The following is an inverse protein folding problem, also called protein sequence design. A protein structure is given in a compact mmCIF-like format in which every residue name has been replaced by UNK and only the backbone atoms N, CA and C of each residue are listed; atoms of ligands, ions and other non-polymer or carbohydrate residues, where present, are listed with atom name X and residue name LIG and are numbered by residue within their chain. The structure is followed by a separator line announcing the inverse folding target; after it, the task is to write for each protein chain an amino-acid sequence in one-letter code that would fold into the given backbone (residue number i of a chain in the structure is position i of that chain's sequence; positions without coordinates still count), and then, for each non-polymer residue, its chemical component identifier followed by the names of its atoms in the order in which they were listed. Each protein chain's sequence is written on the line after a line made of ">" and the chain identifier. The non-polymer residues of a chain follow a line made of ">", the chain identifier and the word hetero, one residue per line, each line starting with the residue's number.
data_IF_383738544865
#
_entry.id   IF_383738544865
#
_cell.length_a   1.000
_cell.length_b   1.000
_cell.length_c   1.000
_cell.angle_alpha   90.00
_cell.angle_beta   90.00
_cell.angle_gamma   90.00
#
_symmetry.space_group_name_H-M   'P 1'
#
loop_
_entity.id
_entity.type
_entity.pdbx_description
1 polymer ?
#
# COMPACT_ATOMS: atom_id res chain seq x y z
N UNK A 1 12.26 12.43 13.13
CA UNK A 1 10.49 12.41 12.48
C UNK A 1 10.11 11.29 11.82
N UNK A 2 9.67 10.51 11.95
CA UNK A 2 9.25 9.36 11.10
C UNK A 2 8.59 9.60 9.88
N UNK A 3 8.45 9.73 8.66
CA UNK A 3 7.50 9.71 7.53
C UNK A 3 6.91 8.46 6.67
N UNK A 4 5.76 8.19 6.39
CA UNK A 4 5.11 7.31 6.20
C UNK A 4 4.67 7.99 4.65
N UNK A 5 5.53 7.13 3.69
CA UNK A 5 5.29 7.57 1.93
C UNK A 5 3.97 6.58 1.60
N UNK A 6 3.74 6.88 0.20
CA UNK A 6 3.20 6.27 -0.24
C UNK A 6 3.98 5.26 -0.94
N UNK A 7 3.38 4.55 -1.21
CA UNK A 7 3.76 2.86 -2.01
C UNK A 7 3.12 2.31 -3.05
N UNK A 8 3.56 3.08 -4.12
CA UNK A 8 3.10 2.80 -5.70
C UNK A 8 3.23 2.03 -6.81
N UNK A 9 3.31 0.83 -6.73
CA UNK A 9 3.70 0.11 -8.30
C UNK A 9 5.00 -0.43 -7.81
N UNK A 10 5.19 -1.18 -6.16
CA UNK A 10 6.18 -1.75 -6.14
C UNK A 10 7.24 -0.73 -5.28
N UNK A 11 7.06 0.29 -5.40
CA UNK A 11 8.15 1.45 -4.75
C UNK A 11 7.32 2.68 -3.95
N UNK A 12 8.73 3.12 -3.03
CA UNK A 12 8.32 4.05 -2.20
C UNK A 12 8.45 5.49 -2.77
N UNK A 13 6.92 6.30 -2.43
CA UNK A 13 6.94 7.63 -3.71
C UNK A 13 6.47 8.49 -2.75
N UNK A 14 6.92 9.29 -2.35
CA UNK A 14 7.25 11.07 -1.62
C UNK A 14 5.64 11.94 -2.53
N UNK A 15 5.04 12.16 -1.66
CA UNK A 15 3.56 13.00 -2.29
C UNK A 15 4.24 14.04 -2.76
N UNK A 16 3.33 14.58 -3.60
CA UNK A 16 3.54 15.84 -4.06
C UNK A 16 2.82 16.70 -3.70
N UNK A 17 2.09 16.56 -2.50
CA UNK A 17 1.00 17.28 -2.12
C UNK A 17 1.24 18.50 -1.04
N UNK A 18 2.44 17.75 -0.72
CA UNK A 18 3.15 18.59 0.99
C UNK A 18 2.50 18.57 1.65
N UNK A 19 1.24 17.90 1.98
CA UNK A 19 0.25 17.39 3.08
C UNK A 19 0.90 16.23 3.96
N UNK A 20 0.59 16.55 5.27
CA UNK A 20 1.11 15.47 6.15
C UNK A 20 -0.31 15.32 7.33
N UNK A 21 -0.42 14.46 7.72
CA UNK A 21 -1.18 14.46 9.27
C UNK A 21 -0.01 13.54 10.09
N UNK A 22 -0.76 13.57 11.29
CA UNK A 22 0.45 13.71 12.45
C UNK A 22 -0.58 11.90 12.74
N UNK A 23 0.74 10.77 13.29
CA UNK A 23 0.31 9.83 14.02
C UNK A 23 0.80 9.84 14.96
N UNK A 24 -0.21 9.44 16.30
CA UNK A 24 0.28 9.57 17.50
C UNK A 24 -0.19 8.06 18.31
N UNK A 25 0.36 7.90 19.20
CA UNK A 25 0.61 6.63 19.90
C UNK A 25 -1.29 6.63 20.92
N UNK A 26 -2.07 6.09 20.75
CA UNK A 26 -3.26 5.90 21.26
C UNK A 26 -3.18 6.06 22.99
N UNK A 27 -2.22 5.16 23.63
CA UNK A 27 -1.76 5.03 24.87
C UNK A 27 -1.18 6.32 25.41
N UNK A 28 -0.59 7.25 25.10
CA UNK A 28 0.54 8.27 25.43
C UNK A 28 0.19 9.63 24.87
N UNK A 29 -0.51 9.79 23.94
CA UNK A 29 -1.13 10.33 22.95
C UNK A 29 0.15 11.58 22.42
N UNK A 30 1.70 10.60 22.30
CA UNK A 30 2.90 11.24 22.05
C UNK A 30 2.36 10.87 20.19
N UNK A 31 3.19 11.78 19.68
CA UNK A 31 3.22 12.19 18.36
C UNK A 31 4.52 10.89 17.86
N UNK A 32 3.99 10.10 17.10
CA UNK A 32 4.89 8.82 16.90
C UNK A 32 5.39 9.12 15.54
N UNK A 33 4.94 9.50 14.14
CA UNK A 33 4.86 9.88 12.98
C UNK A 33 4.20 10.93 12.66
N UNK A 34 4.44 10.81 11.32
CA UNK A 34 3.93 12.14 10.30
C UNK A 34 3.65 10.87 8.94
N UNK A 35 1.96 10.97 7.99
CA UNK A 35 1.67 10.39 7.07
C UNK A 35 1.64 11.28 5.98
N UNK A 36 2.01 10.92 4.94
CA UNK A 36 1.96 11.91 3.61
C UNK A 36 0.33 11.74 2.97
N UNK A 37 -0.07 12.78 2.71
CA UNK A 37 -1.79 12.76 2.24
C UNK A 37 -1.72 13.09 0.58
N UNK A 38 -1.83 11.67 -0.05
CA UNK A 38 -1.68 11.95 -1.40
C UNK A 38 -2.74 12.60 -1.93
N UNK A 39 -2.65 13.05 -3.12
CA UNK A 39 -3.40 14.53 -3.90
C UNK A 39 -4.60 13.51 -4.62
N UNK A 40 -5.11 14.03 -5.48
CA UNK A 40 -6.17 13.25 -6.24
C UNK A 40 -5.55 12.80 -7.33
N UNK A 41 -4.55 13.07 -7.70
CA UNK A 41 -3.99 12.68 -9.21
C UNK A 41 -2.81 11.77 -9.12
N UNK A 42 -2.08 11.17 -7.68
CA UNK A 42 -1.50 10.49 -7.11
C UNK A 42 -2.53 9.28 -6.81
N UNK A 43 -3.37 9.08 -6.29
CA UNK A 43 -4.45 8.32 -6.30
C UNK A 43 -5.03 7.71 -8.05
N UNK A 44 -5.47 8.83 -8.30
CA UNK A 44 -5.02 8.05 -10.24
C UNK A 44 -4.41 7.66 -10.58
N UNK A 45 -2.70 7.88 -10.64
CA UNK A 45 -2.07 7.42 -11.03
C UNK A 45 -1.87 5.43 -10.18
N UNK A 46 -2.21 5.75 -9.03
CA UNK A 46 -1.57 4.71 -8.05
C UNK A 46 -3.21 3.55 -8.89
N UNK A 47 -4.07 4.01 -9.60
CA UNK A 47 -5.63 3.17 -9.75
C UNK A 47 -4.94 2.42 -10.70
N UNK A 48 -4.36 3.58 -12.06
CA UNK A 48 -4.12 2.66 -13.35
C UNK A 48 -2.98 2.17 -13.12
N UNK A 49 -1.75 2.08 -12.64
CA UNK A 49 -0.81 0.89 -12.16
C UNK A 49 -1.66 -0.05 -11.70
N UNK A 50 -2.60 -0.16 -10.42
CA UNK A 50 -2.76 -1.27 -9.93
C UNK A 50 -3.68 -1.75 -11.28
N UNK A 51 -4.83 -1.47 -11.98
CA UNK A 51 -5.53 -1.86 -13.56
C UNK A 51 -4.18 -2.72 -14.51
N UNK A 52 -2.93 -2.06 -14.53
CA UNK A 52 -2.31 -2.03 -15.67
C UNK A 52 -1.51 -3.53 -14.84
N UNK A 53 -1.63 -3.78 -13.72
CA UNK A 53 -0.90 -5.32 -12.86
C UNK A 53 -1.56 -6.21 -12.95
N UNK A 54 -3.19 -5.98 -12.59
CA UNK A 54 -4.13 -6.81 -12.84
C UNK A 54 -4.05 -8.24 -13.65
N UNK A 55 -4.15 -8.07 -14.81
CA UNK A 55 -4.24 -9.12 -15.77
C UNK A 55 -2.98 -9.96 -15.31
N UNK A 56 -2.20 -9.67 -15.27
CA UNK A 56 -0.63 -10.56 -14.71
C UNK A 56 -1.16 -10.99 -13.27
N UNK A 57 -1.70 -10.48 -12.08
CA UNK A 57 -1.58 -10.68 -11.10
C UNK A 57 -2.89 -11.67 -10.72
N UNK A 58 -4.45 -11.83 -11.68
CA UNK A 58 -5.29 -12.38 -11.67
C UNK A 58 -5.45 -13.61 -12.16
N UNK A 59 -4.04 -13.88 -13.08
CA UNK A 59 -3.64 -15.56 -13.86
C UNK A 59 -2.69 -16.23 -13.06
N UNK A 60 -2.43 -15.48 -11.77
CA UNK A 60 -1.55 -16.13 -10.97
C UNK A 60 -1.68 -17.29 -10.12
N UNK A 61 -2.78 -18.19 -10.00
CA UNK A 61 -3.74 -19.24 -9.57
C UNK A 61 -4.47 -19.90 -10.05
N UNK A 62 -4.79 -20.78 -10.79
CA UNK A 62 -6.14 -21.58 -10.12
C UNK A 62 -5.83 -22.97 -9.37
N UNK A 63 -6.24 -24.08 -8.56
CA UNK A 63 -5.69 -24.79 -7.86
C UNK A 63 -5.89 -25.85 -8.26
N UNK A 64 -4.76 -26.73 -9.22
CA UNK A 64 -4.20 -27.87 -9.10
C UNK A 64 -2.82 -28.73 -8.34
N UNK A 65 -2.86 -27.58 -7.78
CA UNK A 65 -1.14 -28.41 -6.73
C UNK A 65 -1.25 -27.65 -5.47
N UNK A 66 -2.09 -27.55 -5.00
CA UNK A 66 -2.19 -27.89 -3.47
C UNK A 66 -2.75 -29.82 -2.93
N UNK A 67 -1.59 -30.34 -3.57
CA UNK A 67 -1.85 -31.79 -2.82
C UNK A 67 -0.86 -31.70 -1.63
N UNK A 68 -1.10 -31.92 -0.51
CA UNK A 68 -0.43 -32.07 0.94
C UNK A 68 -0.70 -31.77 2.16
N UNK A 69 -2.40 -32.16 2.13
CA UNK A 69 -2.92 -31.57 3.76
C UNK A 69 -4.25 -32.14 4.33
N UNK A 70 -4.33 -33.34 3.11
CA UNK A 70 -5.22 -34.99 3.74
C UNK A 70 -4.93 -35.76 4.08
N UNK A 71 -4.23 -36.32 5.37
CA UNK A 71 -3.97 -37.87 5.56
C UNK A 71 -4.00 -37.75 6.88
N UNK A 72 -5.33 -37.59 8.00
CA UNK A 72 -5.45 -38.26 8.87
C UNK A 72 -7.10 -38.51 9.00
#
# INVERSE_FOLDING_TARGET
>A
MEQIHNFIGGEIVSSKSGRFAPVFNPATGEQIAQVVLSSADETKKAIEIANKAFPKWSKTISPKTFSGFIQI
#
